data_IF_835895301040
#
_entry.id   IF_835895301040
#
_cell.length_a   1.000
_cell.length_b   1.000
_cell.length_c   1.000
_cell.angle_alpha   90.00
_cell.angle_beta   90.00
_cell.angle_gamma   90.00
#
_symmetry.space_group_name_H-M   'P 1'
#
loop_
_entity.id
_entity.type
_entity.pdbx_description
1 polymer ?
#
# COMPACT_ATOMS: atom_id res chain seq x y z
N UNK A 1 -13.39 -63.85 36.94
CA UNK A 1 -12.65 -62.36 36.62
C UNK A 1 -12.86 -61.19 35.84
N UNK A 2 -13.43 -60.32 36.76
CA UNK A 2 -14.25 -59.34 36.33
C UNK A 2 -13.02 -58.30 35.34
N UNK A 3 -13.48 -58.23 34.08
CA UNK A 3 -12.59 -57.32 32.65
C UNK A 3 -12.97 -56.26 33.40
N UNK A 4 -11.80 -55.58 33.95
CA UNK A 4 -11.22 -54.16 34.25
C UNK A 4 -11.80 -53.23 33.14
N UNK A 5 -13.07 -52.81 33.41
CA UNK A 5 -12.69 -51.79 32.14
C UNK A 5 -12.08 -50.78 32.05
N UNK A 6 -11.22 -50.80 30.77
CA UNK A 6 -10.23 -49.70 30.58
C UNK A 6 -10.49 -48.08 30.28
N UNK A 7 -10.28 -47.78 31.56
CA UNK A 7 -10.63 -46.34 31.59
C UNK A 7 -10.06 -45.89 31.00
N UNK A 8 -10.11 -45.19 29.95
CA UNK A 8 -8.85 -44.06 29.34
C UNK A 8 -8.59 -42.79 29.96
N UNK A 9 -7.24 -42.31 29.95
CA UNK A 9 -7.10 -41.49 30.51
C UNK A 9 -7.89 -39.79 30.36
N UNK A 10 -8.46 -38.85 31.07
CA UNK A 10 -8.49 -38.08 31.38
C UNK A 10 -7.79 -37.10 30.27
N UNK A 11 -8.56 -36.42 29.64
CA UNK A 11 -7.68 -35.40 29.32
C UNK A 11 -6.72 -34.17 29.80
N UNK A 12 -7.21 -33.46 31.01
CA UNK A 12 -6.29 -33.31 31.97
C UNK A 12 -5.13 -34.51 33.09
N UNK A 13 -5.21 -35.48 32.68
CA UNK A 13 -4.31 -36.20 33.08
C UNK A 13 -3.03 -36.63 31.77
N UNK A 14 -3.77 -36.29 30.56
CA UNK A 14 -2.88 -36.54 29.60
C UNK A 14 -2.26 -35.04 29.45
N UNK A 15 -2.92 -33.91 29.26
CA UNK A 15 -1.59 -32.93 29.86
C UNK A 15 -0.98 -32.05 30.38
N UNK A 16 -1.54 -33.18 31.46
CA UNK A 16 -0.03 -33.16 32.96
C UNK A 16 0.63 -33.96 33.12
N UNK A 17 0.40 -34.96 32.68
CA UNK A 17 1.77 -35.79 32.01
C UNK A 17 2.72 -35.37 30.66
N UNK A 18 1.99 -34.96 29.83
CA UNK A 18 2.87 -34.25 28.68
C UNK A 18 3.63 -32.99 29.23
N UNK A 19 2.59 -32.25 30.10
CA UNK A 19 3.88 -30.96 30.45
C UNK A 19 4.83 -31.29 31.48
N UNK A 20 4.43 -32.30 32.23
CA UNK A 20 5.84 -32.90 33.13
C UNK A 20 6.86 -33.25 32.46
N UNK A 21 6.29 -34.15 31.39
CA UNK A 21 7.31 -34.64 30.31
C UNK A 21 8.33 -33.65 29.95
N UNK A 22 7.77 -32.35 29.27
CA UNK A 22 8.33 -31.82 28.54
C UNK A 22 9.28 -30.11 29.82
N UNK A 23 8.95 -30.57 31.38
CA UNK A 23 9.75 -29.87 32.22
C UNK A 23 11.04 -30.33 32.47
N UNK A 24 10.48 -32.24 32.20
CA UNK A 24 11.86 -32.68 32.48
C UNK A 24 13.25 -32.72 31.72
N UNK A 25 12.85 -32.11 30.55
CA UNK A 25 14.28 -31.96 29.76
C UNK A 25 13.73 -30.39 29.16
N UNK A 26 13.23 -29.83 29.99
CA UNK A 26 13.09 -27.90 30.02
C UNK A 26 14.10 -27.41 28.82
N UNK A 27 15.35 -27.26 29.10
CA UNK A 27 16.39 -26.80 28.15
C UNK A 27 16.78 -27.35 26.83
N UNK A 28 16.41 -28.42 27.01
CA UNK A 28 16.13 -29.13 25.31
C UNK A 28 15.18 -28.88 24.85
N UNK A 29 13.97 -28.70 25.15
CA UNK A 29 12.56 -28.46 24.66
C UNK A 29 12.82 -27.20 24.22
N UNK A 30 13.38 -26.52 24.96
CA UNK A 30 13.43 -24.79 24.94
C UNK A 30 14.40 -24.44 23.92
N UNK A 31 15.07 -25.04 23.77
CA UNK A 31 15.87 -24.91 22.35
C UNK A 31 15.60 -24.97 21.69
N UNK A 32 14.54 -26.39 21.00
CA UNK A 32 13.93 -26.65 20.20
C UNK A 32 12.90 -25.38 19.69
N UNK A 33 12.03 -25.20 20.83
CA UNK A 33 10.86 -24.03 20.97
C UNK A 33 11.24 -22.83 20.41
N UNK A 34 13.22 -22.35 20.59
CA UNK A 34 13.38 -21.01 20.12
C UNK A 34 14.01 -21.28 18.62
N UNK A 35 14.69 -22.39 18.31
CA UNK A 35 14.92 -22.32 17.17
C UNK A 35 13.77 -22.85 16.09
N UNK A 36 12.86 -23.51 16.44
CA UNK A 36 11.49 -23.12 15.79
C UNK A 36 10.53 -21.45 15.48
N UNK A 37 11.04 -20.93 16.82
CA UNK A 37 10.25 -19.85 16.36
C UNK A 37 11.00 -18.91 15.66
N UNK A 38 12.13 -19.36 15.14
CA UNK A 38 12.85 -18.22 13.84
C UNK A 38 12.01 -18.06 12.48
N UNK A 39 11.38 -19.93 12.50
CA UNK A 39 10.83 -19.57 11.09
C UNK A 39 8.97 -19.25 11.38
N UNK A 40 8.52 -18.96 12.92
CA UNK A 40 7.16 -18.55 13.06
C UNK A 40 7.27 -16.90 12.83
N UNK A 41 8.49 -16.59 13.42
CA UNK A 41 9.33 -14.91 12.70
C UNK A 41 8.78 -14.14 12.00
N UNK A 42 9.81 -14.82 11.20
CA UNK A 42 9.59 -14.73 9.56
C UNK A 42 8.46 -14.47 9.19
N UNK A 43 7.40 -15.64 9.16
CA UNK A 43 5.91 -15.42 8.57
C UNK A 43 5.05 -14.54 9.16
N UNK A 44 5.42 -14.55 10.87
CA UNK A 44 4.81 -12.82 11.31
C UNK A 44 5.00 -12.11 11.00
N UNK A 45 6.44 -11.78 11.20
CA UNK A 45 6.98 -10.24 10.53
C UNK A 45 6.73 -9.90 8.93
N UNK A 46 6.20 -11.14 8.24
CA UNK A 46 5.31 -10.72 6.96
C UNK A 46 4.33 -10.53 6.90
N UNK A 47 3.55 -10.71 7.86
CA UNK A 47 2.10 -10.45 7.63
C UNK A 47 1.99 -8.93 8.73
N UNK A 48 3.08 -9.11 9.17
CA UNK A 48 2.92 -7.29 10.16
C UNK A 48 3.22 -6.54 9.27
N UNK A 49 4.00 -6.31 8.29
CA UNK A 49 4.36 -5.41 6.92
C UNK A 49 3.37 -5.32 6.32
N UNK A 50 2.84 -6.60 5.74
CA UNK A 50 1.53 -6.11 4.86
C UNK A 50 0.67 -5.75 5.02
N UNK A 51 0.31 -5.90 6.13
CA UNK A 51 -1.21 -5.23 7.38
C UNK A 51 -1.01 -3.80 7.03
N UNK A 52 0.18 -3.85 7.71
CA UNK A 52 0.84 -2.38 8.07
C UNK A 52 0.79 -1.23 6.56
N UNK A 53 1.29 -1.30 5.65
CA UNK A 53 1.10 -0.91 4.65
C UNK A 53 -0.17 -1.19 3.70
N UNK A 54 -1.13 -2.23 4.20
CA UNK A 54 -2.52 -2.13 3.51
C UNK A 54 -3.33 -1.19 3.89
N UNK A 55 -2.51 -1.29 6.19
CA UNK A 55 -3.50 -0.71 6.83
C UNK A 55 -3.20 1.19 6.02
N UNK A 56 -2.14 1.32 6.00
CA UNK A 56 -1.91 2.94 5.22
C UNK A 56 -2.70 3.24 4.46
N UNK A 57 -3.08 2.34 3.38
CA UNK A 57 -3.35 2.72 1.85
C UNK A 57 -4.80 3.03 2.16
N UNK A 58 -5.65 2.00 3.21
CA UNK A 58 -6.69 2.06 3.66
C UNK A 58 -7.15 3.13 4.60
N UNK A 59 -6.32 3.58 5.28
CA UNK A 59 -6.45 5.08 6.40
C UNK A 59 -6.22 5.94 5.11
N UNK A 60 -5.85 6.18 4.14
CA UNK A 60 -5.38 7.44 3.45
C UNK A 60 -6.72 7.29 2.28
N UNK A 61 -7.46 5.95 2.11
CA UNK A 61 -8.38 6.15 1.36
C UNK A 61 -10.11 6.02 2.30
N UNK A 62 -9.90 5.49 3.28
CA UNK A 62 -11.34 5.97 4.12
C UNK A 62 -11.55 7.53 5.06
N UNK A 63 -10.82 8.44 4.73
CA UNK A 63 -10.86 9.28 4.66
C UNK A 63 -12.42 10.34 4.03
N UNK A 64 -12.95 9.44 3.21
CA UNK A 64 -13.76 9.74 2.38
C UNK A 64 -13.19 10.65 1.27
N UNK A 65 -12.28 10.29 1.05
CA UNK A 65 -11.40 11.28 -0.31
C UNK A 65 -11.17 10.60 -1.02
N UNK A 66 -11.29 9.01 -1.32
CA UNK A 66 -10.86 8.12 -2.73
C UNK A 66 -11.32 8.90 -3.44
N UNK A 67 -10.55 9.81 -4.44
CA UNK A 67 -11.01 10.50 -5.66
C UNK A 67 -11.66 9.32 -6.47
N UNK A 68 -13.07 9.06 -6.61
CA UNK A 68 -13.68 9.08 -7.92
C UNK A 68 -13.08 8.45 -9.31
N UNK A 69 -11.97 9.91 -9.08
CA UNK A 69 -10.98 10.55 -10.59
C UNK A 69 -10.88 9.17 -11.10
N UNK A 70 -11.06 9.10 -12.60
CA UNK A 70 -10.21 8.08 -13.42
C UNK A 70 -9.47 9.17 -14.83
N UNK A 71 -8.45 8.70 -15.01
CA UNK A 71 -7.28 9.38 -15.83
C UNK A 71 -7.85 8.44 -16.98
N UNK A 72 -8.06 9.53 -18.29
CA UNK A 72 -8.20 8.75 -19.27
C UNK A 72 -7.19 9.44 -20.43
N UNK A 73 -5.98 8.78 -20.67
CA UNK A 73 -5.17 9.18 -21.41
C UNK A 73 -5.41 7.89 -22.87
N UNK A 74 -4.22 8.77 -24.44
CA UNK A 74 -4.61 7.39 -25.26
C UNK A 74 -3.08 6.88 -24.31
N UNK A 75 -3.42 5.00 -25.75
CA UNK A 75 -1.94 3.87 -24.88
C UNK A 75 -1.37 4.43 -26.00
N UNK A 76 0.17 4.25 -25.79
CA UNK A 76 1.28 4.35 -26.35
C UNK A 76 1.32 4.34 -27.70
N UNK A 77 0.62 3.15 -28.05
CA UNK A 77 0.59 3.13 -29.46
C UNK A 77 -0.25 3.95 -30.06
N UNK A 78 -1.46 4.54 -29.40
CA UNK A 78 -2.34 5.85 -30.13
C UNK A 78 -1.96 7.09 -29.75
N UNK A 79 -1.22 7.28 -28.94
CA UNK A 79 -0.01 9.10 -28.83
C UNK A 79 0.57 9.16 -29.91
N UNK A 80 0.99 7.81 -30.34
CA UNK A 80 2.29 7.99 -31.70
C UNK A 80 1.57 8.39 -32.82
N UNK A 81 -0.37 8.60 -33.02
CA UNK A 81 -0.72 8.78 -33.98
C UNK A 81 -1.65 10.36 -33.66
N UNK A 82 -1.52 11.21 -32.35
CA UNK A 82 -2.51 11.91 -32.45
C UNK A 82 -2.77 12.23 -30.44
N UNK A 83 -3.56 13.38 -30.87
CA UNK A 83 -3.74 13.73 -29.25
C UNK A 83 -5.37 13.32 -29.03
N UNK A 84 -5.78 13.56 -27.57
CA UNK A 84 -7.44 13.60 -27.60
C UNK A 84 -8.31 14.29 -27.80
N UNK A 85 -9.16 14.41 -28.64
CA UNK A 85 -10.04 15.16 -29.68
C UNK A 85 -11.20 15.21 -28.55
N UNK A 86 -12.21 15.99 -29.71
CA UNK A 86 -13.63 16.02 -29.38
C UNK A 86 -14.29 14.55 -29.54
N UNK A 87 -13.89 14.00 -30.41
CA UNK A 87 -14.95 12.94 -30.79
C UNK A 87 -14.37 11.58 -29.10
N UNK A 88 -13.34 11.86 -29.03
CA UNK A 88 -12.51 11.02 -27.84
C UNK A 88 -13.92 10.89 -26.52
N UNK A 89 -13.85 12.22 -26.36
CA UNK A 89 -14.52 13.30 -25.02
C UNK A 89 -16.68 12.69 -25.10
N UNK A 90 -17.19 12.34 -27.19
CA UNK A 90 -18.26 12.27 -27.10
C UNK A 90 -18.19 10.72 -26.57
N UNK A 91 -17.17 9.61 -27.44
CA UNK A 91 -17.42 8.50 -27.07
C UNK A 91 -17.16 8.51 -25.46
N UNK A 92 -16.32 8.93 -24.93
CA UNK A 92 -16.06 8.66 -23.03
C UNK A 92 -17.77 9.22 -22.49
N UNK A 93 -18.21 10.04 -22.83
CA UNK A 93 -19.52 10.30 -22.80
C UNK A 93 -20.67 9.70 -22.80
N UNK A 94 -20.46 8.60 -24.09
CA UNK A 94 -21.59 7.75 -24.07
C UNK A 94 -21.73 6.35 -23.68
N UNK A 95 -20.14 5.94 -22.97
CA UNK A 95 -20.04 4.64 -22.22
C UNK A 95 -20.63 4.72 -20.75
N UNK A 96 -21.05 5.96 -20.44
CA UNK A 96 -21.42 6.16 -19.19
C UNK A 96 -23.01 7.08 -19.10
N UNK A 97 -23.63 6.70 -18.25
CA UNK A 97 -24.92 7.44 -18.12
C UNK A 97 -24.86 8.97 -17.57
N UNK A 98 -25.54 9.63 -18.11
CA UNK A 98 -25.31 10.96 -17.76
C UNK A 98 -25.05 11.74 -16.46
N UNK A 99 -26.44 10.87 -16.26
CA UNK A 99 -26.68 10.85 -14.44
C UNK A 99 -25.65 10.70 -13.44
N UNK A 100 -24.46 9.84 -14.09
CA UNK A 100 -23.60 8.92 -13.29
C UNK A 100 -21.94 10.08 -13.22
N UNK A 101 -21.79 10.92 -14.00
CA UNK A 101 -20.66 11.77 -14.21
C UNK A 101 -20.98 13.18 -13.31
N UNK A 102 -19.70 13.39 -12.85
CA UNK A 102 -20.19 14.47 -11.74
C UNK A 102 -19.12 15.77 -12.88
N UNK A 103 -18.20 15.21 -13.35
CA UNK A 103 -17.54 16.31 -14.67
C UNK A 103 -16.72 14.87 -15.50
N UNK A 104 -16.64 15.45 -16.64
CA UNK A 104 -15.22 15.08 -17.24
C UNK A 104 -14.53 16.69 -18.17
N UNK A 105 -13.63 16.76 -17.71
CA UNK A 105 -12.09 17.90 -17.91
C UNK A 105 -11.81 17.26 -18.84
N UNK A 106 -11.23 17.72 -20.03
CA UNK A 106 -9.78 17.91 -20.75
C UNK A 106 -8.92 18.62 -20.59
N UNK A 107 -7.94 18.55 -19.26
CA UNK A 107 -6.89 19.31 -19.08
C UNK A 107 -5.94 19.54 -20.33
N UNK A 108 -5.34 21.02 -20.62
CA UNK A 108 -4.71 21.38 -21.64
C UNK A 108 -4.03 22.60 -20.87
N UNK A 109 -2.68 22.91 -21.49
CA UNK A 109 -1.95 23.66 -21.08
C UNK A 109 -0.95 25.02 -22.49
N UNK A 110 -0.22 25.37 -22.06
CA UNK A 110 1.03 25.97 -22.98
C UNK A 110 1.99 26.17 -21.96
N UNK A 111 3.05 26.72 -22.93
CA UNK A 111 4.47 27.10 -22.04
C UNK A 111 5.05 28.44 -21.93
N UNK A 112 5.41 29.00 -20.83
CA UNK A 112 5.84 30.25 -21.03
C UNK A 112 7.09 30.43 -21.29
N UNK A 113 7.94 31.13 -22.69
CA UNK A 113 9.30 31.18 -22.52
C UNK A 113 10.19 32.28 -21.44
N UNK A 114 9.37 33.55 -21.41
CA UNK A 114 9.71 34.19 -20.50
C UNK A 114 8.20 35.29 -20.10
N UNK A 115 8.72 36.01 -19.04
CA UNK A 115 7.93 36.70 -18.33
C UNK A 115 8.15 37.72 -17.67
N UNK A 116 7.35 39.07 -18.21
CA UNK A 116 8.25 40.34 -17.84
C UNK A 116 6.82 41.13 -16.87
N UNK A 117 7.50 41.67 -15.36
CA UNK A 117 6.60 42.08 -14.74
C UNK A 117 7.63 43.44 -14.29
N UNK A 118 6.67 44.56 -13.80
CA UNK A 118 7.77 45.67 -13.52
C UNK A 118 8.54 46.15 -14.28
N UNK A 119 8.83 45.91 -15.59
CA UNK A 119 10.29 46.26 -16.44
C UNK A 119 11.13 45.01 -16.60
N UNK A 120 11.03 44.25 -15.18
CA UNK A 120 11.81 42.96 -15.33
C UNK A 120 11.68 41.74 -16.26
N UNK A 121 12.50 41.09 -16.81
CA UNK A 121 12.06 39.45 -17.75
C UNK A 121 12.60 38.99 -17.30
N UNK A 122 11.70 37.68 -16.67
CA UNK A 122 12.33 36.45 -16.25
C UNK A 122 12.02 35.62 -17.54
N UNK A 123 13.41 35.11 -17.62
CA UNK A 123 13.54 34.13 -18.71
C UNK A 123 13.33 32.58 -18.51
N UNK A 124 12.94 31.61 -18.77
CA UNK A 124 12.49 30.26 -18.53
C UNK A 124 12.64 29.58 -19.56
N UNK A 125 13.99 30.17 -20.63
CA UNK A 125 13.84 29.19 -21.91
C UNK A 125 15.50 28.04 -21.50
N UNK A 126 16.15 28.54 -20.08
CA UNK A 126 16.82 27.48 -20.13
C UNK A 126 16.68 26.73 -18.99
N UNK A 127 16.09 27.28 -17.86
CA UNK A 127 15.76 26.25 -16.47
C UNK A 127 14.03 25.47 -16.51
N UNK A 128 13.39 25.85 -17.43
CA UNK A 128 11.55 25.75 -17.50
C UNK A 128 11.40 25.54 -15.89
N UNK A 129 11.01 26.21 -15.40
CA UNK A 129 10.60 26.04 -13.96
C UNK A 129 9.12 25.64 -13.78
N UNK A 130 8.37 24.98 -13.47
CA UNK A 130 7.22 24.28 -13.26
C UNK A 130 6.34 25.43 -13.62
N UNK A 131 6.71 26.95 -12.99
CA UNK A 131 5.49 27.43 -13.16
C UNK A 131 5.25 28.46 -14.37
N UNK A 132 6.09 27.83 -15.42
CA UNK A 132 6.56 28.45 -16.63
C UNK A 132 5.44 27.54 -17.45
N UNK A 133 4.91 26.35 -16.81
CA UNK A 133 3.67 25.23 -17.95
C UNK A 133 2.48 26.41 -17.26
N UNK A 134 1.95 26.94 -17.65
CA UNK A 134 0.22 27.56 -17.95
C UNK A 134 -0.74 26.12 -17.67
N UNK A 135 -1.57 25.92 -16.95
CA UNK A 135 -2.65 25.13 -17.07
C UNK A 135 -4.29 25.32 -17.01
N UNK A 136 -5.22 24.77 -17.61
CA UNK A 136 -6.34 25.16 -17.62
C UNK A 136 -6.52 25.17 -16.11
N UNK A 137 -7.40 26.00 -15.55
CA UNK A 137 -8.15 25.94 -14.14
C UNK A 137 -9.63 25.95 -14.46
N UNK A 138 -10.12 24.52 -14.74
CA UNK A 138 -11.68 24.05 -14.34
C UNK A 138 -12.00 24.33 -13.19
N UNK A 139 -13.51 24.45 -12.45
CA UNK A 139 -14.10 25.00 -11.36
C UNK A 139 -14.67 23.72 -10.62
N UNK A 140 -14.30 22.64 -11.19
CA UNK A 140 -15.49 21.65 -10.41
C UNK A 140 -14.14 20.15 -10.60
N UNK A 141 -13.03 20.39 -11.29
CA UNK A 141 -11.76 19.46 -10.52
C UNK A 141 -11.54 19.34 -9.21
N UNK A 142 -11.09 18.12 -8.65
CA UNK A 142 -9.95 18.25 -8.01
C UNK A 142 -9.06 18.87 -7.46
N UNK A 143 -8.29 19.07 -8.69
CA UNK A 143 -7.02 20.14 -9.09
C UNK A 143 -7.46 21.50 -8.58
N UNK A 144 -8.74 21.64 -9.42
CA UNK A 144 -9.04 23.01 -9.26
C UNK A 144 -9.57 23.12 -7.95
N UNK A 145 -10.30 22.23 -6.90
CA UNK A 145 -10.75 22.37 -5.10
C UNK A 145 -9.67 22.91 -4.67
N UNK A 146 -8.13 21.65 -4.54
CA UNK A 146 -7.81 21.90 -3.69
C UNK A 146 -6.63 23.03 -3.73
N UNK A 147 -6.83 23.59 -4.96
CA UNK A 147 -6.10 25.19 -5.17
C UNK A 147 -7.01 26.29 -5.03
N UNK A 148 -8.20 26.11 -4.56
CA UNK A 148 -9.15 26.89 -4.85
C UNK A 148 -9.53 27.06 -3.05
N UNK A 149 -8.80 26.03 -2.51
CA UNK A 149 -8.83 26.08 -1.00
C UNK A 149 -8.65 26.88 0.00
N UNK A 150 -9.05 27.92 0.79
CA UNK A 150 -8.43 29.08 0.57
C UNK A 150 -7.50 28.98 1.82
N UNK A 151 -7.42 27.79 2.20
CA UNK A 151 -6.26 27.64 3.30
C UNK A 151 -4.66 27.40 2.25
N UNK A 152 -4.76 26.94 1.61
CA UNK A 152 -3.98 27.44 0.53
C UNK A 152 -3.74 28.60 -0.33
N UNK A 153 -4.07 29.34 -0.31
CA UNK A 153 -4.23 30.87 -0.96
C UNK A 153 -3.35 31.70 -0.37
N UNK A 154 -2.21 32.10 -0.91
CA UNK A 154 -1.13 33.10 0.04
C UNK A 154 -1.95 34.15 -0.34
N UNK A 155 -2.53 34.75 -1.46
CA UNK A 155 -2.98 35.95 -1.72
C UNK A 155 -3.70 36.03 -2.77
N UNK A 156 -5.17 36.64 -2.73
CA UNK A 156 -5.85 36.87 -3.69
C UNK A 156 -7.54 36.38 -3.57
N UNK A 157 -8.11 35.87 -4.27
CA UNK A 157 -9.55 35.55 -4.21
C UNK A 157 -9.80 33.97 -4.57
N UNK A 158 -10.57 33.22 -4.17
CA UNK A 158 -10.93 31.66 -4.51
C UNK A 158 -11.40 31.93 -5.91
N UNK A 159 -10.96 31.53 -6.81
CA UNK A 159 -11.63 30.64 -7.94
C UNK A 159 -13.33 30.71 -8.08
N UNK A 160 -14.13 31.19 -8.52
CA UNK A 160 -15.54 31.34 -8.30
C UNK A 160 -16.19 31.12 -9.66
N UNK A 161 -16.47 31.93 -10.28
CA UNK A 161 -16.29 31.42 -12.29
C UNK A 161 -15.55 31.20 -13.17
N UNK A 162 -16.21 30.32 -14.08
CA UNK A 162 -14.97 30.34 -15.43
C UNK A 162 -15.24 31.23 -15.87
N UNK A 163 -15.40 32.64 -16.04
CA UNK A 163 -15.39 34.00 -16.64
C UNK A 163 -14.71 34.50 -15.94
N UNK A 164 -13.67 34.07 -14.94
CA UNK A 164 -12.66 34.85 -14.63
C UNK A 164 -11.74 35.17 -15.46
N UNK A 165 -10.99 36.28 -14.93
CA UNK A 165 -9.74 36.26 -16.55
C UNK A 165 -8.46 36.45 -15.25
N UNK A 166 -7.40 35.78 -15.13
CA UNK A 166 -5.98 36.30 -14.96
C UNK A 166 -5.42 34.67 -14.74
N UNK A 167 -4.29 35.30 -13.68
CA UNK A 167 -2.90 33.95 -13.97
C UNK A 167 -3.01 33.83 -12.12
N UNK A 168 -2.72 32.48 -11.84
CA UNK A 168 -2.60 32.09 -11.05
C UNK A 168 -0.96 31.47 -10.56
N UNK A 169 -0.08 31.91 -9.62
CA UNK A 169 0.76 31.38 -9.63
C UNK A 169 1.41 31.00 -8.25
N UNK A 170 2.20 30.14 -7.78
CA UNK A 170 2.90 29.76 -6.86
C UNK A 170 3.66 30.50 -6.23
N UNK A 171 3.69 30.26 -4.92
CA UNK A 171 4.55 30.90 -3.72
C UNK A 171 6.55 31.23 -4.40
N UNK A 172 6.80 29.61 -5.30
CA UNK A 172 8.31 29.81 -5.73
C UNK A 172 8.43 30.45 -7.10
N UNK A 173 7.48 31.19 -7.30
CA UNK A 173 7.56 32.03 -8.38
C UNK A 173 7.94 33.35 -7.77
N UNK A 174 6.79 33.89 -6.43
CA UNK A 174 7.43 35.28 -5.74
C UNK A 174 8.78 34.89 -5.53
N UNK A 175 8.84 33.55 -4.77
CA UNK A 175 10.51 33.21 -4.20
C UNK A 175 11.85 33.64 -5.25
N UNK A 176 11.53 33.40 -6.22
CA UNK A 176 12.28 33.84 -7.66
C UNK A 176 12.32 35.25 -8.17
N UNK A 177 11.22 35.80 -7.91
CA UNK A 177 11.37 37.53 -8.60
C UNK A 177 11.98 37.95 -7.62
N UNK A 178 12.07 37.39 -6.40
CA UNK A 178 12.19 39.07 -5.37
C UNK A 178 14.00 38.31 -5.18
N UNK A 179 14.41 37.07 -5.47
CA UNK A 179 15.71 36.44 -5.97
C UNK A 179 16.52 37.49 -6.71
N UNK A 180 16.16 37.36 -7.67
CA UNK A 180 16.47 38.29 -9.17
C UNK A 180 16.07 39.33 -9.43
N UNK A 181 15.44 40.55 -8.32
CA UNK A 181 15.05 41.77 -8.43
C UNK A 181 15.88 42.22 -7.43
N UNK A 182 16.55 41.71 -6.17
CA UNK A 182 16.85 41.88 -4.90
C UNK A 182 15.27 42.50 -3.86
N UNK A 183 14.40 42.52 -4.27
CA UNK A 183 13.05 43.14 -3.98
C UNK A 183 12.43 41.86 -2.78
N UNK A 184 11.69 42.38 -1.66
CA UNK A 184 11.58 41.63 -0.14
C UNK A 184 9.95 41.74 -0.96
N UNK A 185 8.81 41.37 -1.85
CA UNK A 185 7.71 41.55 -2.36
C UNK A 185 6.91 40.38 -1.28
N UNK A 186 5.94 41.10 -0.76
CA UNK A 186 4.67 39.63 -0.58
C UNK A 186 3.35 39.28 -1.18
N UNK A 187 3.45 37.77 -1.10
CA UNK A 187 2.34 36.97 -2.44
C UNK A 187 1.30 38.61 -2.22
N UNK A 188 0.58 39.06 -1.92
CA UNK A 188 -0.02 40.09 -1.50
C UNK A 188 -0.08 41.01 -3.09
N UNK A 189 1.26 41.51 -2.74
CA UNK A 189 1.91 42.76 -3.13
C UNK A 189 1.75 42.24 -5.03
N UNK A 190 1.85 41.00 -5.35
CA UNK A 190 1.31 40.73 -7.03
C UNK A 190 0.18 41.04 -7.48
N UNK A 191 -0.69 41.00 -6.16
CA UNK A 191 -2.24 40.86 -6.98
C UNK A 191 -2.44 42.28 -7.72
N UNK A 192 -3.42 42.12 -8.82
CA UNK A 192 -3.45 43.06 -9.80
C UNK A 192 -2.87 43.34 -10.75
N UNK A 193 -0.92 43.23 -10.05
CA UNK A 193 -0.60 43.27 -10.99
C UNK A 193 -0.42 42.72 -13.05
N UNK A 194 -0.65 43.80 -14.07
CA UNK A 194 -0.25 43.19 -15.04
C UNK A 194 1.22 42.64 -15.52
N UNK A 195 0.95 41.15 -16.21
CA UNK A 195 2.13 40.53 -16.74
C UNK A 195 2.00 40.89 -18.19
N UNK A 196 3.21 40.47 -18.83
CA UNK A 196 3.34 40.24 -20.15
C UNK A 196 4.48 38.87 -20.46
N UNK A 197 3.63 37.84 -20.97
CA UNK A 197 4.16 36.53 -21.02
C UNK A 197 4.56 35.92 -22.66
N UNK A 198 5.58 35.56 -22.84
CA UNK A 198 5.88 35.32 -23.86
C UNK A 198 5.70 33.25 -24.08
N UNK A 199 4.56 33.52 -24.46
CA UNK A 199 4.14 31.83 -24.79
C UNK A 199 4.59 30.79 -26.07
N UNK A 200 4.83 29.90 -25.70
CA UNK A 200 5.84 28.87 -26.98
C UNK A 200 5.20 27.87 -27.23
N UNK A 201 4.58 27.37 -28.34
CA UNK A 201 4.40 26.23 -29.22
C UNK A 201 5.22 25.27 -30.11
N UNK A 202 6.26 24.04 -29.36
CA UNK A 202 7.18 23.66 -30.24
C UNK A 202 6.16 22.60 -31.79
N UNK A 203 6.28 22.85 -32.55
CA UNK A 203 5.59 22.80 -33.84
C UNK A 203 6.75 22.13 -34.79
N UNK A 204 5.99 21.15 -35.68
CA UNK A 204 7.27 20.48 -36.89
C UNK A 204 7.99 21.19 -37.81
N UNK A 205 6.72 21.98 -37.88
CA UNK A 205 7.41 23.09 -38.69
C UNK A 205 8.26 24.49 -37.75
N UNK A 206 8.60 24.06 -36.81
CA UNK A 206 9.34 25.36 -36.25
C UNK A 206 8.64 26.29 -34.50
N UNK A 207 9.07 26.92 -33.91
CA UNK A 207 8.68 27.33 -32.93
C UNK A 207 7.61 28.51 -33.12
N UNK A 208 6.24 28.30 -33.04
CA UNK A 208 5.37 29.38 -32.78
C UNK A 208 5.62 30.26 -31.66
N UNK A 209 5.51 32.03 -31.63
CA UNK A 209 5.76 32.18 -30.10
C UNK A 209 4.90 33.84 -30.75
N UNK A 210 3.94 33.89 -29.10
CA UNK A 210 2.63 34.78 -29.21
C UNK A 210 2.97 35.90 -27.84
N UNK A 211 3.03 37.25 -27.95
CA UNK A 211 3.26 38.04 -26.32
C UNK A 211 1.52 37.89 -25.92
N UNK A 212 1.48 37.64 -25.09
CA UNK A 212 0.38 37.96 -24.00
C UNK A 212 0.03 38.30 -23.11
N UNK A 213 -0.52 39.35 -22.40
CA UNK A 213 -1.13 39.98 -21.40
C UNK A 213 -2.54 40.24 -20.45
N UNK A 214 -1.79 39.49 -19.24
CA UNK A 214 -2.84 39.23 -18.15
C UNK A 214 -2.44 39.86 -16.69
N UNK A 215 -3.29 39.76 -15.84
CA UNK A 215 -3.16 39.83 -14.65
C UNK A 215 -2.71 38.92 -13.61
N UNK A 216 -2.18 39.18 -12.77
CA UNK A 216 -1.80 38.09 -11.53
C UNK A 216 -2.99 37.97 -10.42
N UNK A 217 -4.05 37.21 -10.37
CA UNK A 217 -4.87 37.08 -9.52
C UNK A 217 -5.19 36.39 -8.62
N UNK A 218 -3.85 35.50 -8.27
CA UNK A 218 -4.03 34.87 -7.44
C UNK A 218 -2.29 34.06 -7.21
N UNK A 219 -2.23 34.13 -5.90
CA UNK A 219 -0.88 33.46 -5.17
C UNK A 219 -1.45 32.04 -5.08
N UNK A 220 -0.96 31.05 -4.75
CA UNK A 220 -0.92 29.81 -4.01
C UNK A 220 0.33 29.33 -3.14
N UNK A 221 -0.02 28.47 -2.27
CA UNK A 221 0.94 27.66 -1.66
C UNK A 221 1.51 26.32 -2.15
N UNK A 222 2.89 26.64 -2.59
CA UNK A 222 3.27 24.91 -3.47
C UNK A 222 4.23 24.52 -2.05
N UNK A 223 4.59 24.40 -0.96
CA UNK A 223 5.28 24.43 -0.24
C UNK A 223 5.18 22.74 0.14
N UNK A 224 4.31 22.36 -0.16
CA UNK A 224 3.79 20.92 0.32
C UNK A 224 3.69 19.66 -1.01
N UNK A 225 3.59 20.30 -2.37
CA UNK A 225 3.82 19.49 -3.66
C UNK A 225 4.27 19.91 -4.31
N UNK A 226 5.49 19.13 -5.37
CA UNK A 226 5.69 19.99 -6.62
C UNK A 226 5.09 20.15 -7.72
N UNK A 227 3.74 19.28 -7.60
CA UNK A 227 2.56 19.52 -9.15
C UNK A 227 1.93 20.90 -8.09
N UNK A 228 1.83 21.26 -7.04
CA UNK A 228 1.12 23.20 -6.93
C UNK A 228 2.16 23.74 -7.87
N UNK A 229 3.63 24.09 -7.86
CA UNK A 229 4.21 24.26 -8.43
C UNK A 229 4.15 25.20 -10.00
N UNK A 230 2.61 24.40 -10.65
CA UNK A 230 2.48 25.38 -12.28
C UNK A 230 1.60 26.44 -11.76
N UNK A 231 2.09 27.26 -13.03
CA UNK A 231 1.07 27.96 -12.74
C UNK A 231 -0.65 28.22 -13.93
N UNK A 232 -1.61 28.75 -13.31
CA UNK A 232 -3.19 28.27 -14.06
C UNK A 232 -3.68 29.49 -14.51
N UNK A 233 -4.41 29.09 -15.33
CA UNK A 233 -5.51 30.32 -16.17
C UNK A 233 -6.83 29.64 -15.96
N UNK A 234 -7.91 30.32 -16.28
CA UNK A 234 -9.28 29.91 -16.26
C UNK A 234 -8.83 29.11 -17.52
N UNK A 235 -9.93 27.84 -17.42
CA UNK A 235 -9.68 27.05 -19.18
C UNK A 235 -10.51 28.16 -20.18
N UNK A 236 -11.28 28.56 -20.39
CA UNK A 236 -12.16 29.67 -21.18
C UNK A 236 -11.09 30.79 -21.54
N UNK A 237 -10.46 31.04 -20.74
CA UNK A 237 -9.79 32.33 -20.71
C UNK A 237 -8.29 31.93 -21.53
N UNK A 238 -7.41 30.60 -21.53
CA UNK A 238 -6.87 30.10 -21.79
C UNK A 238 -7.35 29.27 -23.21
N UNK A 239 -7.86 29.14 -23.36
CA UNK A 239 -8.56 28.71 -24.63
C UNK A 239 -9.05 29.38 -25.80
N UNK A 240 -9.33 30.56 -25.39
CA UNK A 240 -9.46 32.01 -26.49
C UNK A 240 -8.19 32.28 -26.23
N UNK A 241 -7.08 32.31 -25.46
CA UNK A 241 -5.88 32.91 -26.14
C UNK A 241 -4.94 31.82 -27.16
N UNK A 242 -5.34 30.63 -26.53
CA UNK A 242 -4.50 29.76 -27.59
C UNK A 242 -5.18 30.25 -28.88
N UNK A 243 -6.73 30.53 -29.39
CA UNK A 243 -7.20 30.54 -30.40
C UNK A 243 -6.84 32.00 -31.28
N UNK A 244 -6.87 32.49 -30.06
CA UNK A 244 -6.50 33.94 -30.86
C UNK A 244 -4.85 34.36 -31.68
N UNK A 245 -3.86 33.84 -31.14
CA UNK A 245 -3.15 33.52 -31.62
C UNK A 245 -2.47 32.49 -32.48
N UNK A 246 -3.16 31.75 -32.71
CA UNK A 246 -3.25 30.66 -33.52
C UNK A 246 -2.84 29.28 -32.95
N UNK A 247 -2.21 29.01 -31.97
CA UNK A 247 -2.04 28.06 -30.70
C UNK A 247 -2.78 26.53 -31.03
N UNK A 248 -2.19 25.41 -30.68
CA UNK A 248 -3.06 24.07 -30.89
C UNK A 248 -3.38 23.77 -29.63
N UNK A 249 -4.73 23.96 -29.47
CA UNK A 249 -5.41 23.00 -27.79
C UNK A 249 -4.50 22.02 -27.72
N UNK A 250 -4.14 21.55 -27.27
CA UNK A 250 -3.29 19.67 -27.29
C UNK A 250 -3.61 19.25 -25.96
N UNK A 251 -4.71 18.23 -25.44
CA UNK A 251 -5.43 17.68 -24.65
C UNK A 251 -4.47 16.12 -24.22
N UNK A 252 -3.53 16.40 -23.59
CA UNK A 252 -3.08 14.66 -23.35
C UNK A 252 -3.60 13.79 -22.64
N UNK A 253 -4.64 14.70 -21.49
CA UNK A 253 -5.43 13.26 -21.01
C UNK A 253 -6.73 14.33 -20.57
N UNK A 254 -8.11 13.25 -20.28
CA UNK A 254 -9.02 13.75 -19.68
C UNK A 254 -9.48 12.97 -17.95
N UNK A 255 -9.88 13.98 -17.37
CA UNK A 255 -10.75 13.35 -15.97
C UNK A 255 -11.67 13.30 -15.98
N UNK A 256 -12.11 12.17 -15.79
CA UNK A 256 -13.67 12.06 -15.63
C UNK A 256 -13.83 11.56 -13.72
N UNK A 257 -14.48 12.28 -13.15
CA UNK A 257 -15.47 11.90 -11.94
C UNK A 257 -16.90 11.49 -11.95
N UNK A 258 -16.77 10.28 -10.95
CA UNK A 258 -18.25 10.06 -11.09
C UNK A 258 -18.96 10.45 -9.72
N UNK A 259 -20.10 10.68 -9.77
CA UNK A 259 -21.04 10.78 -8.21
C UNK A 259 -21.21 9.63 -7.34
N UNK A 260 -20.93 8.73 -7.76
CA UNK A 260 -21.00 7.50 -6.95
C UNK A 260 -19.36 6.95 -7.12
N UNK A 261 -18.58 7.11 -6.17
CA UNK A 261 -17.33 5.88 -6.35
C UNK A 261 -17.36 4.61 -6.61
N UNK A 262 -18.49 4.24 -5.77
CA UNK A 262 -18.37 2.39 -6.63
C UNK A 262 -18.35 2.03 -7.62
N UNK A 263 -19.04 3.16 -8.58
CA UNK A 263 -19.18 2.72 -10.35
C UNK A 263 -17.96 2.80 -10.27
N UNK A 264 -16.86 3.40 -9.92
CA UNK A 264 -15.10 3.85 -10.92
C UNK A 264 -15.03 2.39 -11.51
N UNK A 265 -14.65 1.26 -10.52
CA UNK A 265 -14.08 0.24 -10.79
C UNK A 265 -15.18 -0.65 -12.30
N UNK A 266 -16.50 -0.41 -12.30
CA UNK A 266 -16.83 -0.78 -13.37
C UNK A 266 -16.54 0.00 -14.28
N UNK A 267 -16.99 1.11 -14.48
CA UNK A 267 -16.96 2.42 -15.62
C UNK A 267 -15.24 2.27 -15.82
N UNK A 268 -14.74 2.41 -15.22
CA UNK A 268 -12.86 1.90 -15.69
C UNK A 268 -12.33 0.88 -16.23
N UNK A 269 -13.06 -0.60 -16.31
CA UNK A 269 -13.09 -1.53 -16.42
C UNK A 269 -13.34 -1.73 -18.36
N UNK A 270 -14.51 -1.14 -18.10
CA UNK A 270 -15.84 -1.03 -19.56
C UNK A 270 -14.79 -0.10 -20.30
N UNK A 271 -14.12 1.20 -20.14
CA UNK A 271 -13.31 1.88 -21.13
C UNK A 271 -12.01 1.42 -21.36
N UNK A 272 -11.55 0.59 -20.40
CA UNK A 272 -10.65 -0.60 -21.05
C UNK A 272 -10.34 -1.45 -21.89
N UNK A 273 -11.66 -1.68 -21.97
CA UNK A 273 -12.46 -2.29 -23.48
C UNK A 273 -11.51 -2.01 -24.34
N UNK A 274 -11.75 -0.60 -24.60
CA UNK A 274 -11.62 0.15 -26.10
C UNK A 274 -9.87 0.22 -25.64
N UNK A 275 -9.17 -0.66 -26.71
CA UNK A 275 -7.73 -0.50 -26.54
C UNK A 275 -6.77 0.87 -26.66
N UNK A 276 -7.78 1.80 -27.68
CA UNK A 276 -7.20 3.43 -28.12
C UNK A 276 -6.82 3.78 -26.44
N UNK A 277 -7.51 3.40 -25.59
CA UNK A 277 -7.38 4.46 -24.05
C UNK A 277 -6.17 3.66 -23.37
N UNK A 278 -5.79 4.71 -22.59
CA UNK A 278 -4.39 4.19 -21.19
C UNK A 278 -6.01 4.82 -20.16
N UNK A 279 -6.59 3.79 -19.18
CA UNK A 279 -7.38 4.00 -18.53
C UNK A 279 -6.87 4.24 -16.96
N UNK A 280 -6.70 4.95 -16.67
CA UNK A 280 -6.32 4.80 -15.20
C UNK A 280 -7.33 5.53 -14.10
N UNK A 281 -7.47 4.50 -13.20
CA UNK A 281 -8.38 5.29 -11.86
C UNK A 281 -7.08 5.22 -10.74
N UNK A 282 -7.13 6.13 -9.52
CA UNK A 282 -6.37 5.99 -8.60
C UNK A 282 -6.64 4.73 -7.55
N UNK A 283 -8.00 4.50 -7.46
CA UNK A 283 -8.09 3.13 -7.23
C UNK A 283 -7.73 2.05 -7.73
N UNK A 284 -7.25 1.41 -8.72
CA UNK A 284 -7.03 0.74 -9.81
C UNK A 284 -5.73 0.62 -9.47
N UNK A 285 -4.92 1.82 -9.62
CA UNK A 285 -3.71 2.01 -9.24
C UNK A 285 -3.13 1.88 -7.78
N UNK A 286 -4.02 1.65 -6.53
CA UNK A 286 -3.92 1.34 -5.32
C UNK A 286 -4.33 -0.48 -5.50
N UNK A 287 -5.35 -0.94 -6.44
CA UNK A 287 -5.40 -2.61 -6.13
C UNK A 287 -3.93 -2.93 -7.17
N UNK A 288 -3.25 -2.36 -7.48
CA UNK A 288 -2.10 -2.90 -8.20
C UNK A 288 -1.13 -3.12 -7.08
N UNK A 289 -1.07 -1.93 -6.30
CA UNK A 289 -0.02 -1.86 -5.07
C UNK A 289 -0.29 -2.93 -4.32
N UNK A 290 -1.25 -3.09 -4.05
CA UNK A 290 -1.97 -3.52 -2.83
C UNK A 290 -1.75 -5.51 -3.34
N UNK A 291 -1.83 -5.46 -4.41
CA UNK A 291 -1.50 -7.12 -5.15
C UNK A 291 0.01 -7.28 -5.30
N UNK A 292 1.16 -6.09 -5.50
CA UNK A 292 2.07 -6.12 -5.92
C UNK A 292 2.44 -6.77 -4.34
N UNK A 293 2.49 -6.03 -3.21
CA UNK A 293 2.67 -6.05 -1.57
C UNK A 293 2.37 -7.50 -1.50
N UNK A 294 0.93 -7.79 -1.36
CA UNK A 294 0.71 -9.36 -1.43
C UNK A 294 1.46 -10.51 -2.09
N UNK A 295 2.02 -10.32 -3.29
CA UNK A 295 3.07 -11.04 -3.68
C UNK A 295 4.48 -11.19 -3.41
N UNK A 296 4.90 -10.03 -2.86
CA UNK A 296 5.91 -10.17 -1.84
C UNK A 296 5.68 -10.43 -0.53
N UNK A 297 5.09 -10.81 0.27
CA UNK A 297 4.57 -11.25 1.44
C UNK A 297 4.51 -12.59 1.12
N UNK A 298 3.90 -12.96 0.14
CA UNK A 298 3.60 -14.51 -0.27
C UNK A 298 5.07 -15.36 -0.50
N UNK A 299 5.91 -14.35 -1.12
CA UNK A 299 7.07 -14.64 -1.24
C UNK A 299 8.03 -14.86 0.16
N UNK A 300 7.63 -13.96 1.08
CA UNK A 300 8.49 -14.04 2.14
C UNK A 300 8.36 -15.19 2.87
N UNK A 301 6.94 -15.21 3.19
CA UNK A 301 6.23 -16.34 3.66
C UNK A 301 7.10 -17.82 3.31
N UNK A 302 6.66 -18.09 1.98
CA UNK A 302 7.62 -19.61 1.31
C UNK A 302 9.19 -19.40 1.90
N UNK A 303 9.56 -18.22 1.67
CA UNK A 303 11.13 -18.33 2.30
C UNK A 303 10.99 -18.43 3.69
N UNK A 304 10.07 -18.04 4.60
CA UNK A 304 10.16 -18.66 6.12
C UNK A 304 9.57 -19.91 6.47
N UNK A 305 8.59 -20.75 5.09
CA UNK A 305 8.20 -21.53 5.33
C UNK A 305 9.15 -22.75 5.43
N UNK A 306 10.24 -22.71 4.93
CA UNK A 306 10.93 -23.42 4.65
C UNK A 306 11.92 -24.05 6.52
N UNK A 307 11.94 -22.79 6.74
CA UNK A 307 12.97 -22.75 8.20
C UNK A 307 11.50 -23.86 9.09
N UNK A 308 10.42 -23.60 8.91
CA UNK A 308 9.52 -24.20 10.10
C UNK A 308 8.89 -25.30 8.98
N UNK A 309 9.57 -26.19 8.10
CA UNK A 309 9.49 -27.24 7.65
C UNK A 309 10.42 -28.02 8.27
N UNK A 310 12.06 -27.43 8.36
CA UNK A 310 13.10 -27.94 9.41
C UNK A 310 12.60 -28.65 10.67
N UNK A 311 11.96 -27.32 11.45
CA UNK A 311 11.58 -27.25 12.29
C UNK A 311 10.82 -28.33 12.86
N UNK A 312 9.13 -28.85 11.91
CA UNK A 312 8.42 -29.95 12.21
C UNK A 312 9.52 -31.07 12.35
N UNK A 313 10.50 -31.35 11.02
CA UNK A 313 11.31 -32.53 10.68
C UNK A 313 11.73 -32.54 12.07
N UNK A 314 12.85 -31.90 12.64
CA UNK A 314 13.40 -31.64 14.08
C UNK A 314 12.44 -32.19 15.37
N UNK A 315 11.20 -31.53 15.19
CA UNK A 315 10.46 -32.02 16.43
C UNK A 315 9.96 -33.29 16.24
N UNK A 316 9.97 -33.86 14.99
CA UNK A 316 9.52 -35.41 14.92
C UNK A 316 10.64 -35.94 15.29
N UNK A 317 12.16 -35.81 14.92
CA UNK A 317 12.84 -36.49 15.07
C UNK A 317 13.18 -36.22 17.22
N UNK A 318 13.01 -35.83 17.43
CA UNK A 318 13.19 -35.07 18.82
C UNK A 318 12.27 -36.01 19.13
N UNK A 319 10.82 -36.02 19.19
CA UNK A 319 10.10 -37.15 19.75
C UNK A 319 10.01 -38.67 19.76
N UNK A 320 10.58 -38.44 18.53
CA UNK A 320 11.18 -39.92 18.11
C UNK A 320 12.25 -40.63 19.14
N UNK A 321 13.13 -40.15 19.37
CA UNK A 321 13.92 -40.20 20.43
C UNK A 321 13.79 -39.95 21.85
N UNK A 322 12.59 -39.28 22.42
CA UNK A 322 11.96 -39.21 23.59
C UNK A 322 11.17 -40.55 23.75
N UNK A 323 10.77 -41.14 22.79
CA UNK A 323 9.78 -42.11 22.72
C UNK A 323 10.72 -43.74 23.21
N UNK A 324 12.21 -43.62 21.91
CA UNK A 324 12.93 -44.35 22.80
C UNK A 324 13.83 -44.95 24.07
N UNK A 325 13.83 -43.27 24.31
CA UNK A 325 14.61 -43.42 26.01
C UNK A 325 13.48 -43.82 26.90
N UNK A 326 12.42 -43.24 26.63
CA UNK A 326 11.30 -44.44 27.29
C UNK A 326 10.25 -45.17 27.60
N UNK A 327 11.18 -45.85 26.44
CA UNK A 327 9.84 -47.15 25.96
C UNK A 327 9.96 -48.26 27.33
N UNK A 328 10.97 -48.28 27.74
CA UNK A 328 10.45 -49.05 29.33
C UNK A 328 9.31 -48.49 30.38
N UNK A 329 9.17 -47.07 29.88
CA UNK A 329 7.97 -46.71 31.17
C UNK A 329 7.06 -46.85 30.28
N UNK A 330 6.88 -46.66 28.81
CA UNK A 330 5.65 -47.03 27.99
C UNK A 330 5.56 -48.72 28.10
N UNK A 331 5.89 -49.28 28.22
CA UNK A 331 5.99 -50.98 28.65
C UNK A 331 5.22 -51.27 29.86
N UNK A 332 5.90 -50.70 30.70
CA UNK A 332 4.71 -50.36 32.37
C UNK A 332 3.28 -49.53 31.84
N UNK A 333 3.47 -48.20 31.82
CA UNK A 333 1.99 -48.29 31.05
C UNK A 333 1.15 -48.95 30.63
N UNK A 334 1.44 -49.48 29.27
CA UNK A 334 0.67 -50.63 28.64
C UNK A 334 0.78 -51.80 29.25
N UNK A 335 1.63 -52.34 30.37
CA UNK A 335 0.90 -53.58 30.78
C UNK A 335 -0.15 -53.40 32.07
N UNK A 336 -0.08 -52.30 32.34
CA UNK A 336 -0.79 -51.68 33.59
C UNK A 336 -2.27 -51.33 33.17
N UNK A 337 -2.06 -51.39 31.38
CA UNK A 337 -4.03 -51.51 30.45
C UNK A 337 -3.93 -49.80 30.39
N UNK A 338 -3.32 -49.21 30.02
CA UNK A 338 -2.81 -47.64 29.31
C UNK A 338 -3.70 -47.78 27.78
N UNK A 339 -4.84 -47.59 26.74
CA UNK A 339 -4.29 -47.22 25.76
C UNK A 339 -3.91 -46.77 24.74
N UNK A 340 -3.26 -47.61 23.97
CA UNK A 340 -2.66 -46.93 22.91
C UNK A 340 -2.31 -45.94 22.42
N UNK A 341 -3.96 -44.96 22.37
CA UNK A 341 -3.92 -43.64 21.94
C UNK A 341 -3.65 -42.74 22.96
N UNK A 342 -3.98 -43.56 24.15
CA UNK A 342 -3.55 -42.20 25.21
C UNK A 342 -2.32 -42.08 25.64
N UNK A 343 -1.09 -43.36 25.43
CA UNK A 343 0.15 -43.42 25.65
C UNK A 343 0.43 -42.10 24.32
N UNK A 344 0.06 -42.51 23.26
CA UNK A 344 0.35 -41.50 21.37
C UNK A 344 -0.21 -40.18 22.06
N UNK A 345 -1.02 -39.89 22.97
CA UNK A 345 -1.80 -38.65 23.10
C UNK A 345 -0.67 -37.79 23.50
N UNK A 346 -0.20 -38.54 24.94
CA UNK A 346 0.79 -37.83 25.93
C UNK A 346 1.90 -36.95 24.63
N UNK A 347 2.66 -37.70 24.02
CA UNK A 347 3.94 -37.31 22.99
C UNK A 347 3.40 -35.95 21.86
N UNK A 348 2.11 -36.51 21.54
CA UNK A 348 1.14 -35.32 20.32
C UNK A 348 1.23 -34.04 21.42
N UNK A 349 0.42 -34.51 22.52
CA UNK A 349 0.75 -32.68 23.53
C UNK A 349 2.03 -32.57 24.04
N UNK A 350 3.24 -32.99 24.14
CA UNK A 350 4.42 -32.30 24.14
C UNK A 350 4.95 -32.17 23.09
N UNK A 351 4.84 -31.90 21.40
CA UNK A 351 5.09 -31.38 20.34
C UNK A 351 4.13 -29.95 20.41
N UNK A 352 2.94 -30.51 20.82
CA UNK A 352 2.33 -29.16 20.88
C UNK A 352 2.59 -28.49 21.82
N UNK A 353 3.17 -28.49 22.98
CA UNK A 353 3.72 -27.49 24.21
C UNK A 353 4.98 -26.60 23.70
N UNK A 354 5.93 -28.05 22.59
CA UNK A 354 6.88 -26.96 22.16
C UNK A 354 6.49 -25.79 20.80
N UNK A 355 5.81 -26.65 20.38
CA UNK A 355 5.24 -25.62 18.96
C UNK A 355 4.10 -24.35 19.70
N UNK A 356 3.60 -24.83 20.86
CA UNK A 356 2.63 -23.18 21.52
C UNK A 356 3.75 -22.35 21.94
N UNK A 357 5.33 -22.91 22.88
CA UNK A 357 6.02 -21.95 23.19
C UNK A 357 6.66 -21.40 21.78
N UNK A 358 7.01 -22.08 20.44
CA UNK A 358 7.49 -21.40 19.94
C UNK A 358 6.90 -20.43 19.09
N UNK A 359 5.73 -20.25 19.49
CA UNK A 359 4.63 -19.17 18.72
C UNK A 359 5.06 -18.10 19.74
N UNK A 360 4.26 -18.30 21.12
CA UNK A 360 4.58 -17.65 22.27
C UNK A 360 5.78 -16.25 22.05
N UNK A 361 7.29 -17.16 22.22
CA UNK A 361 8.26 -16.48 21.56
C UNK A 361 8.69 -15.81 20.42
N UNK A 362 7.83 -16.26 19.27
CA UNK A 362 7.92 -15.77 17.96
C UNK A 362 6.59 -14.37 18.07
N UNK A 363 5.86 -14.69 18.59
CA UNK A 363 4.68 -13.31 18.65
C UNK A 363 5.41 -12.12 19.74
N UNK A 364 6.25 -12.78 20.76
CA UNK A 364 6.62 -11.33 21.79
C UNK A 364 8.21 -10.52 20.80
N UNK A 365 8.77 -11.47 20.15
CA UNK A 365 9.83 -11.21 19.37
C UNK A 365 9.56 -10.26 18.10
N UNK A 366 8.82 -10.80 17.09
CA UNK A 366 8.23 -10.26 16.33
C UNK A 366 7.20 -8.87 16.69
N UNK A 367 6.45 -8.47 17.78
CA UNK A 367 6.26 -7.81 18.33
C UNK A 367 7.12 -6.57 18.90
N UNK A 368 8.35 -7.61 19.17
CA UNK A 368 9.11 -6.55 20.08
C UNK A 368 9.96 -5.85 18.73
N UNK A 369 10.20 -6.21 17.84
CA UNK A 369 10.80 -5.51 16.52
C UNK A 369 9.98 -4.75 15.72
N UNK A 370 8.82 -5.46 15.23
CA UNK A 370 7.34 -4.32 15.32
C UNK A 370 7.53 -2.97 15.76
N UNK A 371 7.25 -3.29 17.10
CA UNK A 371 7.26 -1.71 18.06
C UNK A 371 8.66 -0.98 17.65
N UNK A 372 10.12 -1.45 17.83
CA UNK A 372 10.99 -0.36 17.17
C UNK A 372 11.12 0.24 16.09
N UNK A 373 10.63 -0.85 15.03
CA UNK A 373 10.46 -0.56 14.08
C UNK A 373 9.14 1.06 13.49
N UNK A 374 8.22 0.80 14.47
CA UNK A 374 7.17 1.32 14.68
C UNK A 374 7.80 2.97 14.97
N UNK A 375 8.72 3.10 16.10
CA UNK A 375 9.07 4.11 16.72
C UNK A 375 9.99 4.50 15.97
N UNK A 376 11.09 4.20 15.35
CA UNK A 376 12.13 4.82 14.49
C UNK A 376 11.46 5.22 13.27
N UNK A 377 10.24 4.86 12.97
CA UNK A 377 9.94 5.54 11.03
C UNK A 377 9.24 6.60 11.87
N UNK A 378 8.12 6.70 12.90
CA UNK A 378 7.29 7.89 13.57
C UNK A 378 8.04 8.45 13.99
N UNK A 379 9.63 8.64 14.49
CA UNK A 379 10.33 9.57 14.42
C UNK A 379 11.16 10.30 12.80
N UNK A 380 11.90 9.62 12.31
CA UNK A 380 12.30 10.12 11.34
C UNK A 380 10.95 10.07 10.18
N UNK A 381 9.94 9.73 10.22
CA UNK A 381 9.16 10.20 9.39
C UNK A 381 7.70 10.55 9.52
N UNK A 382 7.35 11.40 10.02
CA UNK A 382 5.62 11.60 11.03
C UNK A 382 4.89 11.64 10.21
N UNK A 383 4.51 11.81 9.09
CA UNK A 383 3.68 11.40 8.02
C UNK A 383 3.71 9.66 8.12
N UNK A 384 4.19 8.96 8.37
CA UNK A 384 4.24 7.43 8.66
C UNK A 384 3.43 6.84 10.17
N UNK A 385 2.53 6.42 9.69
CA UNK A 385 1.83 6.10 11.16
C UNK A 385 2.17 5.05 11.92
N UNK A 386 2.67 3.71 11.19
CA UNK A 386 2.66 2.26 11.31
C UNK A 386 3.65 1.47 9.89
N UNK A 387 4.39 0.94 10.21
CA UNK A 387 5.20 0.01 9.33
C UNK A 387 5.25 -1.49 10.00
N UNK A 388 4.44 -1.92 10.88
CA UNK A 388 4.03 -2.93 11.27
C UNK A 388 3.09 -3.07 11.89
N UNK A 389 1.96 -3.86 11.08
CA UNK A 389 0.53 -4.07 12.71
C UNK A 389 0.07 -5.46 12.20
N UNK A 390 0.28 -6.13 13.47
CA UNK A 390 -0.06 -7.47 13.83
C UNK A 390 -1.80 -7.64 13.95
N UNK A 391 -2.46 -8.29 12.96
CA UNK A 391 -3.81 -8.08 13.46
C UNK A 391 -4.55 -9.39 13.97
N UNK A 392 -5.50 -9.79 14.66
CA UNK A 392 -5.84 -10.33 15.27
C UNK A 392 -6.34 -11.72 14.38
N UNK A 393 -6.06 -11.60 13.23
CA UNK A 393 -6.36 -12.73 12.02
C UNK A 393 -5.19 -13.18 11.68
N UNK A 394 -4.26 -12.73 11.44
CA UNK A 394 -2.83 -13.23 11.45
C UNK A 394 -2.77 -14.19 12.84
N UNK A 395 -2.97 -13.19 14.12
CA UNK A 395 -2.50 -14.26 14.99
C UNK A 395 -3.25 -15.76 15.31
N UNK A 396 -4.30 -15.63 14.58
CA UNK A 396 -5.50 -16.64 14.51
C UNK A 396 -4.24 -17.65 13.91
N UNK A 397 -4.93 -17.52 12.83
CA UNK A 397 -4.44 -17.87 11.53
C UNK A 397 -2.86 -18.89 11.90
N UNK A 398 -1.68 -18.23 12.55
CA UNK A 398 -0.47 -18.54 12.99
C UNK A 398 -0.92 -19.95 14.08
N UNK A 399 -1.66 -19.29 14.77
CA UNK A 399 -2.17 -20.25 16.24
C UNK A 399 -2.75 -21.38 15.91
N UNK A 400 -3.66 -21.19 14.12
CA UNK A 400 -3.78 -22.41 13.43
C UNK A 400 -2.91 -23.65 12.96
N UNK A 401 -2.57 -22.43 12.44
CA UNK A 401 -0.80 -23.38 12.21
C UNK A 401 0.39 -24.24 13.06
N UNK A 402 0.59 -23.78 13.78
CA UNK A 402 1.13 -23.61 15.03
C UNK A 402 1.01 -25.32 15.71
N UNK A 403 -0.57 -24.76 15.51
CA UNK A 403 -1.04 -26.88 16.12
C UNK A 403 -1.07 -27.83 15.08
N UNK A 404 -1.17 -27.45 13.96
CA UNK A 404 -1.44 -28.51 13.12
C UNK A 404 0.10 -29.17 12.61
N UNK A 405 1.12 -28.34 13.16
CA UNK A 405 2.23 -28.25 12.45
C UNK A 405 3.35 -29.01 13.86
N UNK A 406 2.66 -28.86 15.03
CA UNK A 406 3.03 -29.52 16.29
C UNK A 406 2.20 -31.09 16.33
N UNK A 407 1.13 -31.16 15.87
CA UNK A 407 -0.08 -32.46 15.44
C UNK A 407 1.15 -33.21 14.64
N UNK A 408 1.34 -32.92 13.48
CA UNK A 408 1.67 -33.79 12.25
C UNK A 408 3.30 -34.00 12.19
N UNK A 409 4.26 -33.31 13.25
CA UNK A 409 5.55 -33.42 13.78
C UNK A 409 5.45 -34.75 14.59
N UNK A 410 4.84 -34.26 15.73
CA UNK A 410 4.93 -35.73 16.27
C UNK A 410 3.85 -36.99 16.09
N UNK A 411 2.84 -36.68 15.14
CA UNK A 411 1.96 -37.74 14.63
C UNK A 411 2.42 -38.98 13.89
N UNK A 412 3.64 -39.45 12.90
CA UNK A 412 4.48 -40.46 12.80
C UNK A 412 5.33 -41.30 13.68
N UNK A 413 5.91 -40.26 14.75
CA UNK A 413 6.98 -40.90 15.39
C UNK A 413 5.96 -41.92 16.71
N UNK A 414 5.15 -41.32 17.57
CA UNK A 414 3.94 -41.98 17.34
C UNK A 414 3.34 -43.36 17.39
N UNK A 415 3.06 -42.82 15.99
CA UNK A 415 2.41 -44.73 15.53
C UNK A 415 3.75 -45.79 16.04
N UNK A 416 4.66 -45.38 16.38
CA UNK A 416 5.73 -46.41 16.98
C UNK A 416 5.09 -46.64 18.22
N UNK A 417 4.66 -46.37 18.71
CA UNK A 417 4.15 -46.44 20.01
C UNK A 417 3.12 -47.90 20.22
N UNK A 418 2.51 -47.75 19.00
CA UNK A 418 1.70 -48.79 19.10
C UNK A 418 2.11 -50.31 18.81
N UNK A 419 3.48 -50.46 17.95
CA UNK A 419 3.94 -51.34 17.65
C UNK A 419 4.61 -52.26 18.49
N UNK A 420 4.79 -50.87 19.80
CA UNK A 420 5.75 -51.73 20.78
C UNK A 420 5.37 -52.56 21.30
N UNK A 421 6.04 -54.04 21.87
CA UNK A 421 5.51 -55.17 22.67
C UNK A 421 6.01 -54.69 24.53
N UNK A 422 4.82 -54.77 25.24
CA UNK A 422 4.98 -54.58 26.72
C UNK A 422 6.11 -55.68 26.99
N UNK A 423 6.29 -57.24 26.88
CA UNK A 423 7.16 -57.90 27.31
C UNK A 423 8.50 -57.33 26.46
N UNK A 424 8.97 -56.64 25.45
CA UNK A 424 10.11 -56.84 24.66
C UNK A 424 10.48 -55.70 25.46
N UNK A 425 9.82 -54.24 25.57
CA UNK A 425 10.52 -53.29 26.29
C UNK A 425 10.84 -53.06 27.87
N UNK A 426 9.90 -54.70 28.67
CA UNK A 426 10.65 -54.56 29.67
C UNK A 426 11.90 -55.21 29.80
N UNK A 427 12.26 -56.22 28.61
CA UNK A 427 13.47 -56.99 28.99
C UNK A 427 14.47 -56.41 28.47
N UNK A 428 14.68 -55.62 27.49
CA UNK A 428 15.99 -54.80 27.62
C UNK A 428 17.07 -54.26 28.90
N UNK A 429 17.51 -54.48 29.03
CA UNK A 429 18.56 -53.50 29.96
C UNK A 429 19.49 -52.87 29.17
#
# INVERSE_FOLDING_TARGET
>A
MKQSKNKGLTLKNKLKLSLNNFMERKWRNLLIATATSIGFIGVLISFGLGNAIVGMINDSTDGGNIPSQIQISLSAKSAARGVLNADDEKFIRSQIKSDDIKYLESPFGMNMASLTLDGKTMDFSKDLPNYSQVISLYKNTKISTSRNDKDKISAGKPFKSADEKGLTFPMSFVKRYNQETGKKLKAKDFIGKEISAQIVENTADGTKVADIKTKIVRIVDDSENAEESNSYMPAKQLEELLKENGFTKTVSYMLLELKDPAKTKEVTKKLQKNKKYLVLSQQAILDVIIKFIRVIQALLIILSSQAILVSAVMIGIIIYINIMQRSKEIGVMKAVGYLNRDVKAIFVYEALWITGISLALALLVSQGIGSLANMIVSHLYPSVSKVFDLNLTSILIMFGFSLLMGYVSAYLPARKISKMDPVESLRYE
#
